data_IF_814613723860
#
_entry.id   IF_814613723860
#
_cell.length_a   1.000
_cell.length_b   1.000
_cell.length_c   1.000
_cell.angle_alpha   90.00
_cell.angle_beta   90.00
_cell.angle_gamma   90.00
#
_symmetry.space_group_name_H-M   'P 1'
#
loop_
_entity.id
_entity.type
_entity.pdbx_description
1 polymer ?
#
# COMPACT_ATOMS: atom_id res chain seq x y z
N UNK A 1 5.45 -2.16 -13.21
CA UNK A 1 6.18 -3.32 -13.05
C UNK A 1 4.84 -4.43 -13.32
N UNK A 2 4.99 -5.25 -14.36
CA UNK A 2 3.99 -6.03 -15.32
C UNK A 2 3.34 -7.07 -14.53
N UNK A 3 2.65 -7.58 -13.74
CA UNK A 3 1.81 -8.52 -13.03
C UNK A 3 1.90 -9.87 -13.75
N UNK A 4 2.22 -10.90 -13.60
CA UNK A 4 2.61 -11.81 -14.31
C UNK A 4 1.45 -12.97 -13.52
N UNK A 5 1.16 -14.08 -14.33
CA UNK A 5 -0.07 -15.01 -13.86
C UNK A 5 0.58 -15.89 -12.43
N UNK A 6 2.06 -15.70 -12.51
CA UNK A 6 2.38 -16.85 -11.32
C UNK A 6 2.53 -15.67 -9.80
N UNK A 7 2.22 -14.00 -9.96
CA UNK A 7 2.38 -13.20 -8.89
C UNK A 7 1.32 -13.28 -8.48
N UNK A 8 -0.23 -13.44 -9.41
CA UNK A 8 -1.12 -13.44 -9.41
C UNK A 8 -1.94 -14.43 -8.25
N UNK A 9 -1.04 -15.42 -8.61
CA UNK A 9 -1.54 -16.94 -7.90
C UNK A 9 -0.93 -17.10 -6.58
N UNK A 10 0.15 -16.62 -6.65
CA UNK A 10 1.18 -16.15 -5.20
C UNK A 10 -0.02 -15.34 -4.36
N UNK A 11 -0.25 -14.40 -5.16
CA UNK A 11 -1.14 -13.56 -4.01
C UNK A 11 -2.22 -13.73 -3.47
N UNK A 12 -2.99 -14.87 -4.45
CA UNK A 12 -4.46 -15.40 -4.07
C UNK A 12 -4.27 -16.59 -2.98
N UNK A 13 -2.68 -17.36 -3.21
CA UNK A 13 -2.98 -18.33 -2.10
C UNK A 13 -1.83 -17.59 -0.55
N UNK A 14 -1.47 -16.39 -0.71
CA UNK A 14 -1.44 -15.42 0.18
C UNK A 14 -2.48 -15.34 0.83
N UNK A 15 -3.41 -14.16 0.31
CA UNK A 15 -4.88 -13.65 1.04
C UNK A 15 -5.88 -14.78 1.52
N UNK A 16 -5.64 -15.75 0.71
CA UNK A 16 -6.45 -17.20 1.55
C UNK A 16 -5.85 -17.77 2.91
N UNK A 17 -5.19 -17.50 2.84
CA UNK A 17 -4.90 -17.92 4.27
C UNK A 17 -4.79 -16.45 5.51
N UNK A 18 -5.12 -15.31 5.12
CA UNK A 18 -5.50 -14.32 6.06
C UNK A 18 -6.85 -14.23 6.20
N UNK A 19 -7.47 -13.80 7.66
CA UNK A 19 -8.66 -13.55 8.62
C UNK A 19 -9.44 -12.59 7.36
N UNK A 20 -10.47 -12.74 6.92
CA UNK A 20 -11.53 -11.59 6.80
C UNK A 20 -11.52 -10.66 7.47
N UNK A 21 -11.48 -9.50 7.78
CA UNK A 21 -11.57 -8.54 8.88
C UNK A 21 -12.59 -7.82 8.75
N UNK A 22 -13.92 -8.20 9.73
CA UNK A 22 -15.40 -7.67 9.23
C UNK A 22 -15.18 -5.93 9.13
N UNK A 23 -14.59 -5.25 9.42
CA UNK A 23 -14.25 -3.69 9.27
C UNK A 23 -13.57 -3.54 8.20
N UNK A 24 -13.03 -4.39 7.06
CA UNK A 24 -12.58 -4.41 5.57
C UNK A 24 -13.88 -4.08 4.85
N UNK A 25 -14.03 -2.70 4.01
CA UNK A 25 -14.93 -2.17 2.85
C UNK A 25 -15.12 -3.24 2.08
N UNK A 26 -13.81 -3.91 1.53
CA UNK A 26 -14.07 -5.05 0.49
C UNK A 26 -13.38 -6.66 0.57
N UNK A 27 -13.53 -6.88 1.92
CA UNK A 27 -13.26 -8.09 2.48
C UNK A 27 -12.17 -8.98 2.14
N UNK A 28 -12.63 -10.04 1.44
CA UNK A 28 -11.86 -10.79 0.61
C UNK A 28 -10.46 -10.34 -0.95
N UNK A 29 -11.45 -9.02 -0.97
CA UNK A 29 -10.95 -8.51 -2.01
C UNK A 29 -9.51 -7.60 -1.82
N UNK A 30 -9.87 -6.66 -0.62
CA UNK A 30 -8.82 -6.13 0.02
C UNK A 30 -7.52 -7.11 0.40
N UNK A 31 -7.66 -7.97 1.20
CA UNK A 31 -6.65 -9.15 1.42
C UNK A 31 -5.57 -9.33 0.09
N UNK A 32 -6.65 -9.85 -0.63
CA UNK A 32 -5.92 -9.68 -2.65
C UNK A 32 -4.88 -8.55 -3.23
N UNK A 33 -5.56 -7.28 -2.41
CA UNK A 33 -4.75 -5.71 -3.01
C UNK A 33 -3.76 -5.68 -2.76
N UNK A 34 -3.81 -5.97 -1.37
CA UNK A 34 -2.83 -6.06 -0.17
C UNK A 34 -1.85 -6.79 -0.21
N UNK A 35 -1.84 -8.38 -0.18
CA UNK A 35 -1.02 -9.04 -0.76
C UNK A 35 -0.22 -9.04 -2.17
N UNK A 36 -0.63 -8.78 -3.18
CA UNK A 36 -0.16 -8.03 -4.43
C UNK A 36 0.58 -7.39 -4.15
N UNK A 37 0.46 -5.77 -3.60
CA UNK A 37 1.33 -4.90 -3.25
C UNK A 37 2.52 -5.53 -2.26
N UNK A 38 2.21 -6.26 -1.19
CA UNK A 38 3.53 -6.74 -0.42
C UNK A 38 4.53 -7.39 -1.09
N UNK A 39 3.83 -8.59 -2.07
CA UNK A 39 4.72 -9.24 -3.47
C UNK A 39 5.36 -8.52 -4.38
N UNK A 40 4.83 -7.77 -4.95
CA UNK A 40 5.42 -6.72 -5.66
C UNK A 40 6.76 -5.55 -4.78
N UNK A 41 6.64 -5.44 -3.60
CA UNK A 41 7.40 -4.79 -2.42
C UNK A 41 8.82 -5.53 -2.29
N UNK A 42 8.14 -6.99 -1.60
CA UNK A 42 9.59 -7.77 -1.27
C UNK A 42 9.97 -8.28 -2.80
N UNK A 43 9.65 -8.11 -3.81
CA UNK A 43 10.66 -8.47 -5.02
C UNK A 43 11.07 -7.52 -5.46
N UNK A 44 10.77 -5.73 -5.06
CA UNK A 44 11.22 -4.53 -5.50
C UNK A 44 12.26 -4.65 -4.64
N UNK A 45 12.54 -4.93 -3.21
CA UNK A 45 13.43 -5.05 -2.30
C UNK A 45 14.55 -5.99 -2.27
N UNK A 46 14.40 -7.33 -3.15
CA UNK A 46 15.48 -8.15 -3.37
C UNK A 46 16.18 -7.84 -4.59
N UNK A 47 15.56 -7.14 -5.02
CA UNK A 47 16.16 -6.93 -6.90
C UNK A 47 17.11 -5.66 -6.37
N UNK A 48 16.90 -5.19 -5.31
CA UNK A 48 18.08 -3.99 -4.82
C UNK A 48 19.27 -4.30 -3.89
N UNK A 49 18.50 -5.89 -3.59
CA UNK A 49 19.64 -6.64 -2.57
C UNK A 49 19.70 -5.54 -0.94
N UNK A 50 18.19 -4.80 -0.96
CA UNK A 50 17.71 -4.95 0.78
C UNK A 50 17.57 -5.64 1.27
N UNK A 51 18.00 -6.15 2.51
CA UNK A 51 17.67 -7.00 3.71
C UNK A 51 16.16 -6.41 4.16
N UNK A 52 15.08 -7.57 4.51
CA UNK A 52 14.24 -7.09 5.28
C UNK A 52 13.58 -8.83 5.68
N UNK A 53 12.58 -8.35 6.69
CA UNK A 53 11.82 -9.30 7.72
C UNK A 53 10.49 -9.27 7.43
N UNK A 54 9.53 -9.95 6.48
CA UNK A 54 8.31 -9.89 6.78
C UNK A 54 7.60 -9.99 8.68
N UNK A 55 6.99 -8.85 9.04
CA UNK A 55 6.11 -9.10 10.39
C UNK A 55 4.65 -8.48 10.31
N UNK A 56 4.21 -9.08 9.08
CA UNK A 56 2.50 -8.79 9.39
C UNK A 56 1.78 -9.70 10.32
N UNK A 57 2.41 -10.66 10.70
CA UNK A 57 1.83 -11.11 12.24
C UNK A 57 1.52 -10.53 12.91
N UNK A 58 2.58 -9.40 13.22
CA UNK A 58 2.33 -8.56 14.68
C UNK A 58 1.39 -7.78 14.45
N UNK A 59 0.54 -7.49 13.28
CA UNK A 59 -0.35 -6.45 13.14
C UNK A 59 0.16 -5.02 13.07
N UNK A 60 1.50 -4.43 13.58
CA UNK A 60 1.89 -3.34 13.55
C UNK A 60 2.74 -2.65 12.67
N UNK A 61 3.34 -3.80 11.79
CA UNK A 61 3.83 -3.13 10.77
C UNK A 61 4.28 -4.23 9.21
N UNK A 62 3.78 -4.03 8.07
CA UNK A 62 4.35 -5.36 7.48
C UNK A 62 5.95 -5.83 7.35
N UNK A 63 6.81 -5.12 7.90
CA UNK A 63 8.15 -5.18 7.10
C UNK A 63 8.94 -4.16 8.12
N UNK A 64 10.21 -5.12 8.92
CA UNK A 64 11.49 -4.90 9.38
C UNK A 64 12.40 -4.77 8.02
N UNK A 65 12.74 -3.59 8.00
CA UNK A 65 14.32 -3.32 6.98
C UNK A 65 15.42 -2.94 7.80
N UNK A 66 16.16 -3.83 6.82
CA UNK A 66 17.67 -3.85 7.96
C UNK A 66 17.58 -4.20 9.20
N UNK A 67 17.86 -3.59 10.38
CA UNK A 67 17.99 -4.09 11.69
C UNK A 67 16.71 -3.47 12.53
N UNK A 68 16.07 -2.52 11.94
CA UNK A 68 14.67 -2.22 12.76
C UNK A 68 13.77 -1.47 12.09
N UNK A 69 14.12 -0.79 11.06
CA UNK A 69 13.11 0.23 10.60
C UNK A 69 11.70 -0.30 9.91
N UNK A 70 10.73 0.07 10.79
CA UNK A 70 9.16 -0.35 10.70
C UNK A 70 8.77 0.22 9.49
N UNK A 71 8.56 -0.85 8.45
CA UNK A 71 7.47 -0.37 7.57
C UNK A 71 6.15 -0.86 6.93
N UNK A 72 5.29 -0.14 7.06
CA UNK A 72 3.77 -0.62 6.18
C UNK A 72 3.59 -0.21 4.74
N UNK A 73 2.90 -1.47 4.10
CA UNK A 73 2.75 -0.88 2.55
C UNK A 73 1.47 -0.64 2.39
N UNK A 74 0.88 0.19 1.77
CA UNK A 74 -0.61 0.63 1.75
C UNK A 74 -0.82 0.44 -0.10
N UNK A 75 -1.22 -0.22 -0.63
CA UNK A 75 -1.68 -0.84 -1.72
C UNK A 75 -3.21 -0.19 -2.30
N UNK A 76 -3.24 0.39 -3.21
CA UNK A 76 -4.75 0.95 -3.94
C UNK A 76 -4.51 0.35 -5.21
N UNK A 77 -5.99 0.05 -5.81
CA UNK A 77 -6.23 -0.13 -7.10
C UNK A 77 -6.86 0.62 -7.70
N UNK A 78 -6.25 0.87 -9.03
CA UNK A 78 -6.58 2.24 -9.62
C UNK A 78 -6.99 1.57 -11.72
N UNK A 79 -8.47 2.56 -11.64
CA UNK A 79 -8.55 2.31 -13.05
C UNK A 79 -7.92 2.87 -14.04
N UNK A 80 -7.31 3.48 -13.93
CA UNK A 80 -6.18 5.01 -14.71
C UNK A 80 -4.78 4.59 -13.80
N UNK A 81 -3.65 4.84 -15.02
CA UNK A 81 -2.45 5.17 -14.29
C UNK A 81 -2.55 6.20 -12.72
N UNK A 82 -1.47 6.03 -11.94
CA UNK A 82 -1.52 6.94 -10.99
C UNK A 82 -0.85 8.32 -11.73
N UNK A 83 -1.11 9.50 -10.99
CA UNK A 83 -0.38 10.92 -11.68
C UNK A 83 -0.09 11.66 -10.10
N UNK A 84 1.19 12.53 -10.86
CA UNK A 84 1.85 13.57 -9.12
C UNK A 84 0.10 13.51 -8.31
N UNK A 85 -0.21 14.46 -8.33
CA UNK A 85 -1.53 15.09 -7.38
C UNK A 85 -2.67 13.99 -7.49
N UNK A 86 -2.52 12.62 -7.75
CA UNK A 86 -3.47 11.36 -6.98
C UNK A 86 -3.14 11.27 -5.48
N UNK A 87 -3.90 10.98 -4.54
CA UNK A 87 -3.67 10.48 -3.06
C UNK A 87 -3.66 9.50 -2.61
N UNK A 88 -2.95 8.83 -2.11
CA UNK A 88 -2.43 7.94 -1.05
C UNK A 88 -3.20 7.85 0.02
N UNK A 89 -3.93 7.12 0.76
CA UNK A 89 -4.37 7.07 1.93
C UNK A 89 -3.78 6.18 3.17
N UNK A 90 -3.90 6.43 4.32
CA UNK A 90 -3.35 5.94 5.09
C UNK A 90 -4.61 5.78 6.40
N UNK A 91 -5.78 4.42 6.20
CA UNK A 91 -6.78 4.68 7.39
C UNK A 91 -6.53 4.92 8.50
N UNK A 92 -7.22 5.34 9.27
CA UNK A 92 -6.65 5.47 10.83
C UNK A 92 -7.41 4.90 12.07
N UNK A 93 -8.11 3.77 11.75
CA UNK A 93 -8.59 2.79 12.27
C UNK A 93 -7.85 1.93 13.14
N UNK A 94 -6.45 1.67 12.73
CA UNK A 94 -5.32 1.05 13.55
C UNK A 94 -4.44 1.84 14.06
N UNK A 95 -4.65 2.88 13.72
CA UNK A 95 -3.34 4.12 13.84
C UNK A 95 -3.07 4.36 15.62
N UNK A 96 -3.71 3.73 16.70
CA UNK A 96 -3.15 3.85 17.71
C UNK A 96 -2.10 2.54 18.56
N UNK A 97 -2.06 1.62 17.69
CA UNK A 97 -1.06 0.64 17.44
C UNK A 97 -0.09 -0.15 16.26
N UNK A 98 -0.53 0.75 14.92
CA UNK A 98 0.03 0.60 13.55
C UNK A 98 0.66 1.86 13.41
N UNK A 99 1.89 2.29 13.82
CA UNK A 99 2.80 3.57 13.37
C UNK A 99 4.10 3.33 13.28
N UNK A 100 4.28 2.90 11.86
CA UNK A 100 5.48 2.59 11.58
C UNK A 100 6.18 3.38 11.28
N UNK A 101 7.64 3.56 10.85
CA UNK A 101 8.57 4.28 10.56
C UNK A 101 8.04 5.31 9.39
N UNK A 102 8.01 4.06 8.34
CA UNK A 102 8.14 4.44 7.11
C UNK A 102 6.36 3.69 6.57
N UNK A 103 5.35 4.57 5.48
CA UNK A 103 4.33 4.42 4.81
C UNK A 103 5.19 4.16 3.67
N UNK A 104 4.69 2.70 2.80
CA UNK A 104 5.32 2.87 1.17
C UNK A 104 4.07 2.38 0.59
N UNK A 105 3.62 3.59 -1.01
CA UNK A 105 2.48 3.31 -1.62
C UNK A 105 3.18 2.46 -2.76
N UNK A 106 1.76 1.61 -3.07
CA UNK A 106 1.58 0.82 -4.24
C UNK A 106 0.37 1.13 -5.03
N UNK A 107 0.46 1.37 -6.25
CA UNK A 107 -0.95 1.32 -7.17
C UNK A 107 -0.57 0.80 -8.12
N UNK A 108 -2.04 -0.30 -7.94
CA UNK A 108 -2.41 -1.10 -9.18
C UNK A 108 -3.14 -1.01 -9.93
N UNK A 109 -2.82 -1.06 -11.26
CA UNK A 109 -3.48 -0.69 -12.72
C UNK A 109 -4.82 -2.34 -12.57
N UNK A 110 -6.14 -1.87 -12.91
CA UNK A 110 -6.58 -3.03 -13.15
C UNK A 110 -7.51 -2.54 -14.35
N UNK A 111 -7.57 -3.34 -15.08
CA UNK A 111 -8.64 -3.33 -16.36
C UNK A 111 -10.10 -3.66 -15.94
N UNK A 112 -10.70 -2.57 -16.30
CA UNK A 112 -11.91 -2.17 -16.37
C UNK A 112 -13.29 -3.51 -17.09
N UNK A 113 -12.71 -4.00 -18.29
CA UNK A 113 -13.75 -5.34 -19.14
C UNK A 113 -13.80 -6.46 -18.08
N UNK A 114 -12.56 -6.35 -17.30
CA UNK A 114 -12.62 -7.91 -16.18
C UNK A 114 -13.63 -7.63 -15.21
N UNK A 115 -14.42 -8.78 -14.70
CA UNK A 115 -15.16 -8.58 -13.84
C UNK A 115 -14.89 -8.06 -11.97
N UNK A 116 -15.31 -7.42 -11.35
CA UNK A 116 -14.49 -7.41 -9.68
C UNK A 116 -14.47 -8.31 -9.40
N UNK A 117 -14.57 -9.81 -9.48
CA UNK A 117 -13.94 -10.69 -8.58
C UNK A 117 -12.77 -11.25 -9.48
N UNK A 118 -12.55 -11.02 -10.86
CA UNK A 118 -11.50 -11.73 -11.33
C UNK A 118 -10.36 -10.99 -11.25
N UNK A 119 -9.11 -11.47 -10.55
CA UNK A 119 -7.72 -11.47 -10.09
C UNK A 119 -6.84 -11.23 -11.18
N UNK A 120 -7.07 -11.36 -12.42
CA UNK A 120 -6.36 -11.25 -13.58
C UNK A 120 -7.11 -9.82 -14.00
N UNK A 121 -7.50 -8.74 -13.52
CA UNK A 121 -8.35 -7.27 -13.98
C UNK A 121 -6.57 -6.79 -13.40
N UNK A 122 -5.74 -7.00 -12.36
CA UNK A 122 -4.64 -6.55 -12.02
C UNK A 122 -3.55 -6.72 -13.26
N UNK A 123 -2.96 -5.33 -13.94
CA UNK A 123 -1.94 -5.83 -15.09
C UNK A 123 -0.79 -4.80 -14.24
N UNK A 124 -1.18 -4.40 -13.45
CA UNK A 124 0.52 -3.58 -13.79
C UNK A 124 0.23 -2.32 -12.57
N UNK A 125 1.83 -2.91 -11.26
CA UNK A 125 2.42 -2.46 -10.04
C UNK A 125 2.91 -1.60 -10.26
N UNK A 126 2.91 -0.06 -9.86
CA UNK A 126 3.82 1.32 -9.77
C UNK A 126 3.76 1.68 -8.28
N UNK A 127 4.83 1.43 -8.22
CA UNK A 127 5.60 1.70 -7.05
C UNK A 127 6.10 3.34 -6.55
N UNK A 128 5.44 3.81 -6.13
CA UNK A 128 5.06 5.23 -6.02
C UNK A 128 5.92 6.24 -5.18
N UNK A 129 6.87 5.12 -4.18
CA UNK A 129 7.71 5.95 -3.01
C UNK A 129 6.85 5.88 -1.72
N UNK A 130 7.80 6.29 -0.68
CA UNK A 130 7.17 6.41 0.87
C UNK A 130 7.14 7.81 1.31
N UNK A 131 6.85 7.67 2.76
CA UNK A 131 6.61 8.67 3.62
C UNK A 131 7.50 8.62 5.11
N UNK A 132 7.90 9.19 5.71
CA UNK A 132 8.22 9.14 6.91
C UNK A 132 6.81 9.04 8.09
N UNK A 133 7.00 8.46 8.99
CA UNK A 133 5.71 9.05 9.84
C UNK A 133 5.55 10.30 10.20
N UNK A 134 6.58 10.93 10.39
CA UNK A 134 6.84 12.05 11.13
C UNK A 134 6.64 13.35 9.65
N UNK A 135 6.50 12.72 8.85
CA UNK A 135 6.35 13.90 7.41
C UNK A 135 4.71 13.91 7.02
N UNK A 136 4.37 12.36 7.03
CA UNK A 136 3.21 11.81 6.98
C UNK A 136 1.97 12.80 8.06
N UNK A 137 2.49 12.65 9.03
CA UNK A 137 1.80 13.69 10.30
C UNK A 137 2.02 15.48 9.90
N UNK A 138 3.26 15.91 9.39
CA UNK A 138 3.10 16.88 8.69
C UNK A 138 2.23 17.43 8.06
N UNK A 139 2.55 16.93 6.72
CA UNK A 139 1.65 17.26 5.41
C UNK A 139 0.71 16.73 5.21
N UNK A 140 -0.17 15.42 5.73
CA UNK A 140 -1.43 14.56 5.22
C UNK A 140 -2.71 15.78 5.67
N UNK A 141 -3.47 15.62 4.34
CA UNK A 141 -4.74 15.82 4.82
C UNK A 141 -5.25 14.98 5.92
N UNK A 142 -6.09 14.79 6.64
CA UNK A 142 -7.09 14.25 7.39
C UNK A 142 -8.47 14.70 6.97
N UNK A 143 -9.21 13.37 6.89
CA UNK A 143 -10.18 13.24 6.09
C UNK A 143 -11.26 12.70 7.71
N UNK A 144 -12.61 12.29 7.72
CA UNK A 144 -13.35 12.18 8.82
C UNK A 144 -14.80 11.01 8.22
N UNK A 145 -15.03 9.71 8.40
CA UNK A 145 -15.93 9.18 8.17
C UNK A 145 -17.02 9.65 7.19
N UNK A 146 -17.05 9.43 6.36
CA UNK A 146 -19.03 10.33 5.76
C UNK A 146 -18.58 11.37 5.01
N UNK A 147 -16.82 11.92 4.85
CA UNK A 147 -16.74 13.22 4.23
C UNK A 147 -16.27 12.91 2.95
N UNK A 148 -16.53 13.69 2.08
CA UNK A 148 -16.20 13.90 0.55
C UNK A 148 -15.29 14.77 -0.21
N UNK A 149 -14.36 14.12 -0.25
CA UNK A 149 -13.40 15.63 -1.53
C UNK A 149 -13.65 15.92 -2.25
N UNK A 150 -14.09 17.72 -2.40
CA UNK A 150 -15.15 18.26 -3.48
C UNK A 150 -13.94 18.09 -4.66
N UNK A 151 -12.84 18.16 -4.81
CA UNK A 151 -11.13 18.06 -5.89
C UNK A 151 -11.89 16.57 -6.45
N UNK A 152 -12.54 15.81 -6.03
CA UNK A 152 -12.42 14.35 -7.13
C UNK A 152 -13.87 13.54 -6.71
N UNK A 153 -14.60 13.97 -5.96
CA UNK A 153 -15.85 13.23 -5.62
C UNK A 153 -15.43 11.69 -4.74
N UNK A 154 -14.68 11.56 -4.10
CA UNK A 154 -13.98 10.59 -3.23
C UNK A 154 -14.72 10.42 -1.62
N UNK A 155 -15.65 9.60 -1.19
CA UNK A 155 -16.14 9.58 0.15
C UNK A 155 -15.28 8.67 0.55
N UNK A 156 -15.19 8.88 1.74
CA UNK A 156 -13.86 8.38 2.67
C UNK A 156 -14.92 7.94 3.48
N UNK A 157 -15.04 5.87 3.61
CA UNK A 157 -15.74 5.12 4.63
C UNK A 157 -14.87 5.24 6.05
N UNK A 158 -13.93 5.80 6.22
CA UNK A 158 -13.18 5.52 7.46
C UNK A 158 -12.48 6.48 7.61
N UNK A 159 -11.80 7.44 8.77
CA UNK A 159 -10.98 8.46 9.06
C UNK A 159 -10.12 7.42 8.28
N UNK A 160 -9.23 8.90 7.61
CA UNK A 160 -7.65 8.50 6.99
C UNK A 160 -6.93 9.68 6.95
N UNK A 161 -5.56 9.25 6.77
CA UNK A 161 -4.65 10.81 6.07
C UNK A 161 -4.22 10.44 5.26
N UNK A 162 -4.49 11.54 4.02
CA UNK A 162 -4.10 11.36 2.45
C UNK A 162 -2.94 12.37 2.10
N UNK A 163 -2.17 11.86 1.36
CA UNK A 163 -0.82 12.41 1.00
C UNK A 163 -0.78 12.25 -0.45
N UNK A 164 -0.60 13.39 -1.46
CA UNK A 164 -0.22 13.27 -3.35
C UNK A 164 0.91 12.39 -3.13
N UNK A 165 1.09 12.40 -4.47
CA UNK A 165 2.19 11.54 -4.69
C UNK A 165 3.33 12.37 -5.10
N UNK A 166 3.27 13.38 -5.21
CA UNK A 166 4.33 14.44 -5.45
C UNK A 166 4.73 14.72 -3.79
N UNK A 167 4.26 14.49 -2.88
CA UNK A 167 4.71 14.79 -1.72
C UNK A 167 5.32 13.36 -1.25
N UNK A 168 5.55 12.25 -1.64
CA UNK A 168 6.35 11.25 -1.52
C UNK A 168 7.89 11.20 -1.50
N UNK A 169 8.71 10.72 -0.89
CA UNK A 169 10.31 10.44 -1.17
C UNK A 169 10.10 9.24 -1.85
N UNK A 170 11.00 9.87 -3.12
CA UNK A 170 11.36 8.80 -4.12
C UNK A 170 11.88 7.26 -3.97
N UNK A 171 11.59 7.00 -5.00
CA UNK A 171 11.74 5.04 -4.45
C UNK A 171 13.46 5.06 -4.19
N UNK A 172 14.58 6.25 -5.16
CA UNK A 172 16.07 6.19 -5.23
C UNK A 172 16.42 6.52 -3.50
N UNK A 173 16.07 7.73 -3.46
CA UNK A 173 16.47 7.92 -2.02
C UNK A 173 15.92 6.79 -1.17
N UNK A 174 14.87 6.42 -0.98
CA UNK A 174 14.61 5.14 -0.21
C UNK A 174 15.37 4.33 -0.05
N UNK A 175 15.46 3.70 -1.26
CA UNK A 175 16.90 2.76 -1.40
C UNK A 175 17.89 3.02 -0.36
N UNK A 176 18.57 4.34 -0.40
CA UNK A 176 19.63 4.96 0.58
C UNK A 176 19.41 4.66 1.82
N UNK A 177 18.26 5.18 2.05
CA UNK A 177 17.75 5.02 3.53
C UNK A 177 17.29 3.49 4.04
N UNK A 178 16.81 2.78 3.20
CA UNK A 178 16.74 1.32 3.34
C UNK A 178 17.65 0.70 3.65
N UNK A 179 18.99 0.89 3.11
CA UNK A 179 20.12 0.06 2.75
C UNK A 179 20.89 0.49 4.33
N UNK A 180 20.69 1.77 4.71
CA UNK A 180 21.73 2.35 6.06
C UNK A 180 20.79 1.85 6.97
N UNK A 181 19.55 1.16 7.21
CA UNK A 181 18.90 1.10 8.33
C UNK A 181 19.26 -0.98 8.52
#
# INVERSE_FOLDING_TARGET
MKLTVELIDEAMERADSLPIFENSHRQEQANLVGCIGEIVFERYLAHHQVTFKNDTISTRRDYVIGNSLALDVKTKDRTVRPQRHFDNSVPLYNHPHQRPDYYYFISLLREKSLGATDPRRFKEAYLMGGISLQDLDRVAKRWDAGQTDPSNGTTFWTACLNVQMDQLTPNDQLLETFRNA
#
